data_IF_589418739221
#
_entry.id   IF_589418739221
#
_cell.length_a   1.000
_cell.length_b   1.000
_cell.length_c   1.000
_cell.angle_alpha   90.00
_cell.angle_beta   90.00
_cell.angle_gamma   90.00
#
_symmetry.space_group_name_H-M   'P 1'
#
loop_
_entity.id
_entity.type
_entity.pdbx_description
1 polymer ?
#
# COMPACT_ATOMS: atom_id res chain seq x y z
N UNK A 1 -35.83 -37.95 16.67
CA UNK A 1 -35.30 -36.27 16.43
C UNK A 1 -34.48 -35.95 17.00
N UNK A 2 -33.44 -36.53 17.77
CA UNK A 2 -32.52 -35.79 18.07
C UNK A 2 -31.02 -35.75 17.35
N UNK A 3 -30.82 -36.55 16.44
CA UNK A 3 -29.82 -36.26 15.28
C UNK A 3 -29.54 -35.26 14.52
N UNK A 4 -31.04 -34.63 13.68
CA UNK A 4 -31.45 -33.54 13.07
C UNK A 4 -31.08 -32.20 12.83
N UNK A 5 -30.87 -32.32 15.30
CA UNK A 5 -30.34 -30.71 15.25
C UNK A 5 -28.99 -30.59 15.07
N UNK A 6 -28.07 -31.62 15.45
CA UNK A 6 -26.71 -31.64 15.33
C UNK A 6 -26.03 -31.16 14.28
N UNK A 7 -26.81 -31.57 13.04
CA UNK A 7 -26.09 -31.11 11.63
C UNK A 7 -26.45 -29.56 11.10
N UNK A 8 -27.63 -28.73 11.50
CA UNK A 8 -27.64 -27.43 11.72
C UNK A 8 -26.31 -27.04 12.40
N UNK A 9 -25.55 -26.84 13.72
CA UNK A 9 -24.97 -26.02 13.99
C UNK A 9 -24.07 -26.38 13.22
N UNK A 10 -23.79 -27.11 12.51
CA UNK A 10 -21.90 -27.18 11.66
C UNK A 10 -22.07 -26.21 10.17
N UNK A 11 -23.11 -25.21 9.47
CA UNK A 11 -23.48 -25.05 8.45
C UNK A 11 -23.56 -23.00 9.14
N UNK A 12 -23.27 -22.45 10.02
CA UNK A 12 -23.08 -21.63 10.67
C UNK A 12 -21.78 -20.78 10.83
N UNK A 13 -20.61 -21.43 10.40
CA UNK A 13 -19.10 -20.95 10.83
C UNK A 13 -18.26 -20.35 9.75
N UNK A 14 -19.03 -19.89 8.32
CA UNK A 14 -18.00 -19.39 6.97
C UNK A 14 -18.54 -17.97 6.91
N UNK A 15 -18.96 -17.30 7.66
CA UNK A 15 -19.17 -15.83 7.30
C UNK A 15 -17.77 -15.08 6.97
N UNK A 16 -17.32 -15.52 5.83
CA UNK A 16 -15.80 -14.33 5.42
C UNK A 16 -15.97 -13.35 5.35
N UNK A 17 -15.99 -12.62 6.29
CA UNK A 17 -16.38 -10.79 6.08
C UNK A 17 -14.73 -11.04 5.14
N UNK A 18 -15.30 -10.20 4.06
CA UNK A 18 -14.16 -9.43 2.92
C UNK A 18 -14.26 -8.07 3.50
N UNK A 19 -13.08 -8.17 4.23
CA UNK A 19 -12.42 -6.93 4.81
C UNK A 19 -12.25 -5.87 3.67
N UNK A 20 -12.21 -4.75 3.33
CA UNK A 20 -12.23 -3.43 2.19
C UNK A 20 -10.80 -3.45 2.48
N UNK A 21 -9.84 -4.04 1.14
CA UNK A 21 -8.93 -3.70 1.28
C UNK A 21 -8.42 -2.64 0.79
N UNK A 22 -9.09 -1.34 1.15
CA UNK A 22 -8.62 0.00 1.23
C UNK A 22 -8.99 0.84 2.29
N UNK A 23 -8.48 1.43 3.09
CA UNK A 23 -8.84 2.66 3.94
C UNK A 23 -9.83 3.38 3.72
N UNK A 24 -11.28 3.75 4.21
CA UNK A 24 -12.18 5.00 3.78
C UNK A 24 -11.35 6.03 3.64
N UNK A 25 -11.57 6.66 3.06
CA UNK A 25 -11.51 7.79 2.29
C UNK A 25 -10.04 7.71 1.07
N UNK A 26 -9.17 6.69 1.48
CA UNK A 26 -8.60 6.59 0.11
C UNK A 26 -9.13 6.57 -1.31
N UNK A 27 -8.69 7.09 -2.29
CA UNK A 27 -9.23 6.74 -3.25
C UNK A 27 -8.57 5.90 -4.59
N UNK A 28 -8.79 4.61 -4.78
CA UNK A 28 -8.31 3.41 -5.27
C UNK A 28 -7.46 4.02 -6.97
N UNK A 29 -6.16 3.94 -6.88
CA UNK A 29 -5.44 3.58 -8.09
C UNK A 29 -5.37 2.24 -8.46
N UNK A 30 -5.75 2.25 -9.92
CA UNK A 30 -5.66 1.16 -10.93
C UNK A 30 -4.11 0.70 -10.99
N UNK A 31 -3.97 -0.48 -10.75
CA UNK A 31 -2.80 -1.37 -10.78
C UNK A 31 -2.83 -2.29 -12.28
N UNK A 32 -1.99 -1.81 -12.94
CA UNK A 32 -2.14 -2.82 -14.58
C UNK A 32 -0.44 -3.47 -14.73
N UNK A 33 -0.70 -4.85 -15.18
CA UNK A 33 0.66 -5.58 -15.69
C UNK A 33 1.92 -5.25 -14.62
N UNK A 34 3.02 -5.10 -14.90
CA UNK A 34 4.37 -5.08 -14.19
C UNK A 34 4.78 -3.77 -13.32
N UNK A 35 3.64 -2.78 -13.30
CA UNK A 35 4.03 -1.43 -12.48
C UNK A 35 2.56 -0.68 -12.11
N UNK A 36 3.10 0.22 -11.20
CA UNK A 36 1.43 1.18 -11.50
C UNK A 36 2.34 2.34 -11.99
N UNK A 37 1.93 3.40 -12.35
CA UNK A 37 1.79 4.86 -12.32
C UNK A 37 1.33 5.60 -11.72
N UNK A 38 1.96 6.24 -11.00
CA UNK A 38 1.33 7.53 -10.15
C UNK A 38 1.40 8.45 -11.12
N UNK A 39 0.08 8.90 -11.31
CA UNK A 39 0.06 10.01 -12.20
C UNK A 39 -0.97 11.23 -11.72
N UNK A 40 -0.59 11.96 -10.69
CA UNK A 40 -1.22 13.09 -9.91
C UNK A 40 -0.50 14.36 -9.70
N UNK A 41 -1.01 15.66 -10.30
CA UNK A 41 -0.18 16.40 -10.68
C UNK A 41 0.09 17.62 -9.49
N UNK A 42 -0.72 17.02 -8.05
CA UNK A 42 -0.34 17.57 -6.76
C UNK A 42 0.34 16.45 -5.78
N UNK A 43 0.94 17.04 -4.69
CA UNK A 43 1.76 16.49 -4.09
C UNK A 43 0.36 15.42 -3.31
N UNK A 44 0.84 14.28 -2.97
CA UNK A 44 -0.40 13.11 -2.91
C UNK A 44 0.24 12.01 -1.51
N UNK A 45 0.05 11.80 -0.98
CA UNK A 45 -0.07 10.54 0.00
C UNK A 45 -0.22 9.87 -0.75
N UNK A 46 0.22 8.48 -1.12
CA UNK A 46 0.07 7.55 -1.49
C UNK A 46 -0.05 6.00 -0.70
N UNK A 47 -0.81 5.68 -0.65
CA UNK A 47 -0.72 4.16 0.49
C UNK A 47 -0.57 3.07 -0.31
N UNK A 48 0.63 1.85 -0.31
CA UNK A 48 0.32 0.70 -1.34
C UNK A 48 0.32 -0.33 0.02
N UNK A 49 -0.23 -1.51 0.19
CA UNK A 49 -0.68 -2.46 0.18
C UNK A 49 -0.05 -4.02 -0.39
N UNK A 50 0.79 -4.75 0.34
CA UNK A 50 1.05 -5.76 0.14
C UNK A 50 -0.29 -6.82 0.00
N UNK A 51 -0.88 -7.81 -1.00
CA UNK A 51 -1.76 -8.42 -0.92
C UNK A 51 -1.72 -9.76 -0.88
N UNK A 52 0.08 -9.74 -1.43
CA UNK A 52 0.68 -11.39 -1.83
C UNK A 52 0.61 -12.10 0.47
N UNK A 53 1.31 -13.51 0.06
CA UNK A 53 1.30 -13.97 1.39
C UNK A 53 2.99 -13.91 1.84
N UNK A 54 3.97 -13.34 0.57
CA UNK A 54 5.25 -13.20 0.64
C UNK A 54 5.81 -11.29 0.91
N UNK A 55 6.98 -11.89 0.92
CA UNK A 55 7.36 -9.96 1.30
C UNK A 55 7.36 -9.47 -0.39
N UNK A 56 7.48 -8.32 -0.12
CA UNK A 56 7.46 -7.39 -1.51
C UNK A 56 8.66 -6.44 -1.50
N UNK A 57 9.45 -6.28 -2.72
CA UNK A 57 10.20 -4.81 -2.41
C UNK A 57 9.39 -4.20 -3.35
N UNK A 58 8.95 -2.58 -3.25
CA UNK A 58 8.57 -1.60 -4.05
C UNK A 58 9.79 -0.84 -3.83
N UNK A 59 9.60 -0.74 -5.40
CA UNK A 59 11.05 0.15 -6.14
C UNK A 59 10.24 1.04 -6.89
N UNK A 60 11.51 2.41 -7.50
CA UNK A 60 10.96 2.93 -8.51
C UNK A 60 12.40 2.99 -9.51
N UNK A 61 12.25 2.40 -10.88
CA UNK A 61 12.77 2.08 -11.49
C UNK A 61 13.97 3.59 -12.24
N UNK A 62 15.05 3.32 -11.50
CA UNK A 62 16.17 4.24 -12.06
C UNK A 62 17.22 3.79 -13.41
N UNK A 63 17.05 4.47 -14.14
CA UNK A 63 17.74 4.67 -15.53
C UNK A 63 19.36 4.91 -14.89
N UNK A 64 19.74 5.33 -14.00
CA UNK A 64 21.18 5.28 -13.22
C UNK A 64 21.36 4.76 -11.83
N UNK A 65 22.01 3.85 -11.77
CA UNK A 65 21.29 2.81 -9.99
C UNK A 65 22.52 4.16 -9.20
N UNK A 66 23.44 4.47 -9.66
CA UNK A 66 24.55 5.06 -8.63
C UNK A 66 24.04 6.27 -8.10
N UNK A 67 22.69 6.80 -8.55
CA UNK A 67 22.09 8.33 -7.99
C UNK A 67 20.95 7.81 -7.05
N UNK A 68 20.52 6.80 -6.99
CA UNK A 68 18.94 6.72 -6.40
C UNK A 68 18.83 5.25 -5.09
N UNK A 69 20.03 5.46 -4.16
CA UNK A 69 19.52 4.26 -3.30
C UNK A 69 18.82 4.63 -2.13
N UNK A 70 17.39 5.28 -2.29
CA UNK A 70 16.57 5.17 -1.09
C UNK A 70 15.26 5.05 -1.76
N UNK A 71 14.51 4.59 -2.65
CA UNK A 71 13.67 4.19 -3.35
C UNK A 71 12.79 3.08 -3.15
N UNK A 72 13.63 1.94 -2.76
CA UNK A 72 13.37 0.56 -2.27
C UNK A 72 12.73 0.61 -1.12
N UNK A 73 11.16 0.44 -0.60
CA UNK A 73 11.62 0.03 0.61
C UNK A 73 10.43 -1.33 0.44
N UNK A 74 10.50 -2.10 1.42
CA UNK A 74 10.10 -3.64 2.44
C UNK A 74 8.86 -3.77 2.30
N UNK A 75 8.19 -4.64 1.90
CA UNK A 75 6.64 -4.68 2.28
C UNK A 75 6.62 -5.99 2.75
N UNK A 76 5.92 -6.22 3.84
CA UNK A 76 5.88 -7.81 4.56
C UNK A 76 4.38 -7.86 4.21
N UNK A 77 3.98 -9.25 4.00
CA UNK A 77 2.21 -9.31 3.66
C UNK A 77 1.46 -8.48 4.69
N UNK A 78 0.49 -8.40 3.92
CA UNK A 78 -0.83 -7.30 4.41
C UNK A 78 -0.29 -6.47 5.61
N UNK A 79 1.26 -5.55 5.31
CA UNK A 79 1.75 -4.48 5.77
C UNK A 79 1.02 -3.39 4.63
N UNK A 80 1.32 -2.48 4.99
CA UNK A 80 1.14 -0.92 4.29
C UNK A 80 2.90 -0.17 4.07
N UNK A 81 2.68 0.59 3.46
CA UNK A 81 3.67 1.55 2.93
C UNK A 81 3.36 2.93 2.60
N UNK A 82 3.60 3.84 2.91
CA UNK A 82 2.99 5.57 2.43
C UNK A 82 4.32 5.98 1.69
N UNK A 83 3.39 6.19 0.81
CA UNK A 83 4.71 7.23 0.02
C UNK A 83 4.47 8.96 -0.27
N UNK A 84 5.06 9.88 -0.13
CA UNK A 84 5.02 11.13 -0.52
C UNK A 84 5.17 11.48 -1.75
N UNK A 85 4.48 11.88 -3.07
CA UNK A 85 5.02 11.28 -4.40
C UNK A 85 4.58 13.57 -4.91
N UNK A 86 5.79 14.01 -4.80
CA UNK A 86 5.77 15.60 -5.55
C UNK A 86 5.88 15.28 -6.88
N UNK A 87 6.04 15.12 -7.75
CA UNK A 87 6.72 14.68 -9.25
C UNK A 87 6.29 13.77 -9.85
N UNK A 88 4.61 13.84 -10.80
CA UNK A 88 4.28 12.75 -11.85
C UNK A 88 5.16 12.65 -13.26
N UNK A 89 4.94 11.39 -13.43
CA UNK A 89 4.80 10.33 -13.45
C UNK A 89 5.49 9.54 -12.40
N UNK A 90 5.36 9.15 -11.32
CA UNK A 90 6.42 7.96 -10.59
C UNK A 90 5.86 6.88 -10.87
N UNK A 91 6.94 5.61 -11.12
CA UNK A 91 6.63 4.38 -11.47
C UNK A 91 6.92 3.47 -10.37
N UNK A 92 6.24 2.72 -9.94
CA UNK A 92 6.52 1.46 -8.93
C UNK A 92 6.68 0.64 -9.59
N UNK A 93 7.76 -0.62 -9.26
CA UNK A 93 7.84 -1.62 -9.97
C UNK A 93 7.56 -2.62 -8.71
N UNK A 94 7.35 -3.96 -8.52
CA UNK A 94 7.11 -4.99 -7.32
C UNK A 94 7.96 -6.17 -7.62
N UNK A 95 8.97 -6.22 -6.62
CA UNK A 95 9.73 -7.75 -6.73
C UNK A 95 9.69 -8.29 -5.51
N UNK A 96 9.44 -9.52 -6.07
CA UNK A 96 9.38 -10.74 -4.47
C UNK A 96 10.63 -11.46 -4.15
N UNK A 97 11.34 -11.38 -3.46
CA UNK A 97 12.40 -11.78 -2.60
C UNK A 97 11.95 -13.31 -2.07
N UNK A 98 12.68 -13.72 -2.42
CA UNK A 98 12.70 -15.19 -1.69
C UNK A 98 14.06 -16.05 -1.55
N UNK A 99 14.20 -16.33 -0.22
CA UNK A 99 15.60 -17.05 -0.13
C UNK A 99 16.41 -18.17 -1.45
N UNK A 100 17.28 -16.97 -2.08
CA UNK A 100 17.89 -17.98 -3.22
C UNK A 100 17.83 -17.35 -4.45
N UNK A 101 16.43 -16.47 -4.49
CA UNK A 101 15.81 -15.90 -5.65
C UNK A 101 15.04 -14.77 -5.82
N UNK A 102 15.37 -13.48 -6.35
CA UNK A 102 15.13 -12.40 -6.49
C UNK A 102 14.64 -12.32 -8.05
N UNK A 103 13.11 -11.93 -8.32
CA UNK A 103 12.04 -11.92 -9.46
C UNK A 103 10.92 -10.65 -9.42
N UNK A 104 11.68 -10.12 -10.30
CA UNK A 104 10.26 -9.06 -10.57
C UNK A 104 8.84 -9.70 -11.20
N UNK A 105 7.93 -9.26 -10.16
CA UNK A 105 6.41 -9.68 -10.80
C UNK A 105 5.26 -8.73 -11.21
N UNK A 106 4.46 -8.93 -11.30
CA UNK A 106 3.17 -8.30 -12.06
C UNK A 106 2.69 -8.12 -10.77
N UNK A 107 2.79 -6.16 -10.75
CA UNK A 107 1.91 -5.23 -9.23
C UNK A 107 0.59 -5.82 -9.25
N UNK A 108 0.26 -5.78 -10.06
CA UNK A 108 -1.11 -6.12 -10.87
C UNK A 108 -1.38 -7.53 -10.01
N UNK A 109 -2.63 -7.42 -8.92
CA UNK A 109 -2.72 -8.98 -8.35
C UNK A 109 -2.26 -8.68 -7.08
N UNK A 110 -0.34 -8.23 -6.72
CA UNK A 110 0.12 -8.24 -5.62
C UNK A 110 0.30 -7.56 -4.94
N UNK A 111 -0.11 -6.23 -5.35
CA UNK A 111 -0.52 -4.90 -4.11
C UNK A 111 -1.82 -3.96 -4.37
N UNK A 112 -2.41 -3.55 -3.73
CA UNK A 112 -3.43 -2.51 -3.80
C UNK A 112 -2.93 -1.51 -3.54
N UNK A 113 -3.35 -0.03 -4.44
CA UNK A 113 -2.71 1.03 -4.17
C UNK A 113 -3.36 1.97 -4.38
N UNK A 114 -3.20 3.11 -3.25
CA UNK A 114 -4.83 4.01 -2.76
C UNK A 114 -3.77 5.31 -2.63
N UNK A 115 -4.70 6.63 -3.46
CA UNK A 115 -4.25 7.77 -3.41
C UNK A 115 -4.93 9.10 -1.66
N UNK A 116 -4.88 9.30 -1.20
CA UNK A 116 -5.57 10.50 0.12
C UNK A 116 -5.32 11.79 -0.71
N UNK A 117 -6.22 12.11 -1.33
CA UNK A 117 -6.74 13.04 -1.81
C UNK A 117 -7.19 14.35 -0.51
N UNK A 118 -6.43 15.55 -0.62
CA UNK A 118 -6.27 16.70 0.89
C UNK A 118 -5.29 16.50 1.83
N UNK A 119 -4.62 15.34 1.77
CA UNK A 119 -3.58 15.38 3.07
C UNK A 119 -2.66 16.79 3.28
N UNK A 120 -3.05 17.00 4.42
CA UNK A 120 -1.92 17.49 4.72
C UNK A 120 -0.77 17.78 4.36
N UNK A 121 0.04 18.48 4.25
CA UNK A 121 1.53 17.83 4.62
C UNK A 121 2.47 18.58 4.78
N UNK A 122 3.08 18.78 6.50
CA UNK A 122 3.94 19.39 6.56
C UNK A 122 4.72 20.50 5.34
N UNK A 123 4.91 21.56 5.85
CA UNK A 123 5.74 22.41 5.07
C UNK A 123 7.05 22.30 4.71
N UNK A 124 7.91 22.04 5.70
CA UNK A 124 9.29 21.10 6.02
C UNK A 124 9.44 19.65 4.93
N UNK A 125 8.36 19.68 4.56
CA UNK A 125 8.20 18.05 3.57
C UNK A 125 7.91 17.94 2.52
N UNK A 126 7.45 19.28 2.02
CA UNK A 126 6.97 19.49 0.64
C UNK A 126 8.09 19.66 -0.29
N UNK A 127 7.18 19.19 -1.66
CA UNK A 127 8.48 19.46 -2.48
C UNK A 127 9.61 17.88 -3.05
N UNK A 128 9.44 17.08 -2.16
CA UNK A 128 10.39 15.79 -2.36
C UNK A 128 9.22 14.79 -2.23
N UNK A 129 9.75 13.63 -3.41
CA UNK A 129 9.16 12.12 -2.97
C UNK A 129 10.17 12.06 -1.81
N UNK A 130 9.22 10.94 -1.73
CA UNK A 130 10.35 10.17 -0.26
C UNK A 130 8.88 8.74 0.48
N UNK A 131 9.62 8.03 1.37
CA UNK A 131 8.56 7.02 2.29
C UNK A 131 8.27 8.13 3.21
N UNK A 132 6.97 8.49 3.56
CA UNK A 132 6.60 9.19 4.84
C UNK A 132 6.42 7.98 5.96
N UNK A 133 6.26 6.69 5.58
CA UNK A 133 6.42 5.34 6.64
C UNK A 133 6.01 4.22 5.85
N UNK A 134 6.60 3.57 6.45
CA UNK A 134 6.94 1.88 5.94
C UNK A 134 6.91 0.85 6.62
N UNK A 135 6.83 -0.16 5.73
CA UNK A 135 6.33 -1.87 6.23
C UNK A 135 5.45 -1.65 7.78
N UNK A 136 3.88 -1.27 7.79
CA UNK A 136 3.36 -1.25 9.23
C UNK A 136 1.99 -1.70 8.45
N UNK A 137 1.21 -2.47 9.63
CA UNK A 137 0.04 -2.41 9.80
C UNK A 137 -0.88 -0.61 9.28
N UNK A 138 -2.05 -0.81 8.71
CA UNK A 138 -2.56 0.38 8.47
C UNK A 138 -2.46 1.20 10.01
N UNK A 139 -3.27 0.77 10.84
CA UNK A 139 -3.36 1.63 11.94
C UNK A 139 -1.87 2.29 12.81
N UNK A 140 -0.61 1.56 12.07
CA UNK A 140 0.64 1.98 12.58
C UNK A 140 0.76 2.58 11.81
N UNK A 141 0.75 2.69 10.56
CA UNK A 141 0.97 3.27 9.29
C UNK A 141 0.39 4.90 9.73
N UNK A 142 -1.01 4.80 10.04
CA UNK A 142 -1.87 6.26 9.87
C UNK A 142 -1.20 6.72 11.50
N UNK A 143 -1.13 5.88 12.76
CA UNK A 143 -0.36 6.46 13.66
C UNK A 143 1.35 7.49 13.11
N UNK A 144 2.16 6.65 12.31
CA UNK A 144 3.13 7.29 12.16
C UNK A 144 3.62 8.45 11.32
N UNK A 145 2.55 8.53 10.36
CA UNK A 145 1.98 9.78 9.63
C UNK A 145 1.61 10.74 10.40
N UNK A 146 0.59 10.21 11.66
CA UNK A 146 0.81 11.50 12.45
C UNK A 146 1.69 12.55 13.34
N UNK A 147 2.74 11.46 13.71
CA UNK A 147 3.37 11.96 14.55
C UNK A 147 4.48 12.46 13.19
N UNK A 148 4.67 12.23 12.24
CA UNK A 148 5.54 13.23 11.24
C UNK A 148 4.51 14.63 11.25
N UNK A 149 3.55 14.56 11.98
CA UNK A 149 2.55 15.83 11.26
C UNK A 149 1.64 16.02 10.03
N UNK A 150 1.69 14.69 9.25
CA UNK A 150 0.80 14.55 8.18
C UNK A 150 -0.71 14.19 9.05
N UNK A 151 -1.42 14.89 8.23
CA UNK A 151 -3.14 15.30 8.80
C UNK A 151 -4.03 14.79 7.47
N UNK A 152 -4.56 13.31 7.65
CA UNK A 152 -5.25 12.58 6.48
C UNK A 152 -6.72 12.91 7.06
N UNK A 153 -7.75 13.24 5.36
CA UNK A 153 -8.68 13.85 5.91
C UNK A 153 -9.75 13.09 6.19
N UNK A 154 -10.49 13.48 7.31
CA UNK A 154 -11.68 12.52 7.95
C UNK A 154 -12.32 12.11 6.42
N UNK A 155 -13.05 11.09 7.37
CA UNK A 155 -14.26 10.46 5.86
C UNK A 155 -15.29 11.32 6.17
N UNK A 156 -16.03 11.88 4.80
CA UNK A 156 -17.02 12.21 4.98
C UNK A 156 -17.94 10.82 4.58
N UNK A 157 -18.54 10.66 5.86
CA UNK A 157 -19.71 9.70 5.96
C UNK A 157 -20.84 10.05 4.90
#
# INVERSE_FOLDING_TARGET
>A
MRVLVSFCCLLLSSYALAQPTLPAGCQVVAVKGEAVTLKSKNSKVVFVHNLTSGDLWITHPVTNPSASAGWTSRLQAGNWSALVVDKPPFVLNCIESRPGHEQQLPCEGAIAVCQWPGVKVPNNLQGSTFWAAEDKPLAQLTAALGDRGFVLPAVKE
#
